data_IF_489060726799
#
_entry.id   IF_489060726799
#
_cell.length_a   1.000
_cell.length_b   1.000
_cell.length_c   1.000
_cell.angle_alpha   90.00
_cell.angle_beta   90.00
_cell.angle_gamma   90.00
#
_symmetry.space_group_name_H-M   'P 1'
#
loop_
_entity.id
_entity.type
_entity.pdbx_description
1 polymer ?
#
# COMPACT_ATOMS: atom_id res chain seq x y z
N UNK A 1 -7.37 2.64 2.41
CA UNK A 1 -7.78 1.95 1.53
C UNK A 1 -9.76 1.96 2.24
N UNK A 2 -10.35 3.08 1.88
CA UNK A 2 -12.29 2.92 2.56
C UNK A 2 -12.98 1.21 1.73
N UNK A 3 -13.17 0.78 3.38
CA UNK A 3 -13.94 -0.37 2.91
C UNK A 3 -15.36 -0.22 2.71
N UNK A 4 -15.84 -0.93 2.11
CA UNK A 4 -17.64 -1.14 1.82
C UNK A 4 -17.95 -1.12 2.95
N UNK A 5 -18.46 -0.54 4.02
CA UNK A 5 -18.58 -1.12 5.61
C UNK A 5 -19.85 -2.26 5.90
N UNK A 6 -20.36 -2.47 4.93
CA UNK A 6 -21.36 -4.16 4.97
C UNK A 6 -20.85 -4.89 3.70
N UNK A 7 -19.86 -5.02 3.18
CA UNK A 7 -19.49 -6.07 2.00
C UNK A 7 -18.27 -7.32 2.71
N UNK A 8 -18.65 -8.37 1.82
CA UNK A 8 -17.29 -8.88 2.04
C UNK A 8 -17.09 -9.97 0.53
N UNK A 9 -16.02 -10.58 0.40
CA UNK A 9 -15.57 -11.25 -1.01
C UNK A 9 -15.58 -12.49 -0.16
N UNK A 10 -15.92 -13.48 -0.59
CA UNK A 10 -16.15 -15.09 0.69
C UNK A 10 -15.52 -15.77 -0.68
N UNK A 11 -14.48 -16.46 -0.40
CA UNK A 11 -14.61 -17.97 -1.08
C UNK A 11 -14.61 -18.92 -0.51
N UNK A 12 -15.95 -20.18 -0.88
CA UNK A 12 -16.64 -21.47 -0.71
C UNK A 12 -15.45 -22.38 -0.61
N UNK A 13 -15.43 -23.45 0.07
CA UNK A 13 -14.80 -24.56 -0.02
C UNK A 13 -15.74 -25.61 -1.33
N UNK A 14 -15.25 -26.56 -1.69
CA UNK A 14 -15.57 -27.31 -2.90
C UNK A 14 -17.16 -27.70 -2.84
N UNK A 15 -17.65 -28.29 -1.14
CA UNK A 15 -18.49 -28.96 -0.69
C UNK A 15 -19.71 -27.77 -0.71
N UNK A 16 -19.36 -26.65 -0.28
CA UNK A 16 -20.10 -25.76 0.20
C UNK A 16 -20.74 -24.97 -1.20
N UNK A 17 -19.64 -25.16 -2.03
CA UNK A 17 -19.92 -24.19 -3.76
C UNK A 17 -21.09 -25.01 -4.50
N UNK A 18 -20.64 -26.26 -4.74
CA UNK A 18 -21.86 -27.10 -5.34
C UNK A 18 -23.27 -27.06 -5.42
N UNK A 19 -23.80 -26.31 -3.92
CA UNK A 19 -25.21 -25.75 -4.09
C UNK A 19 -25.87 -24.58 -4.29
N UNK A 20 -24.38 -23.58 -4.70
CA UNK A 20 -24.71 -22.12 -4.74
C UNK A 20 -25.74 -21.86 -6.58
N UNK A 21 -25.66 -22.74 -7.11
CA UNK A 21 -26.47 -22.26 -8.67
C UNK A 21 -27.70 -22.32 -8.82
N UNK A 22 -28.80 -23.19 -7.93
CA UNK A 22 -29.86 -22.90 -8.60
C UNK A 22 -31.11 -22.18 -7.64
N UNK A 23 -30.84 -21.08 -6.46
CA UNK A 23 -31.76 -20.18 -6.02
C UNK A 23 -31.40 -18.92 -5.84
N UNK A 24 -31.25 -17.95 -7.31
CA UNK A 24 -31.38 -16.52 -6.24
C UNK A 24 -31.42 -15.90 -8.17
N UNK A 25 -33.30 -16.09 -8.52
CA UNK A 25 -33.82 -15.37 -8.65
C UNK A 25 -34.99 -14.95 -8.17
N UNK A 26 -35.38 -13.73 -7.57
CA UNK A 26 -36.85 -13.26 -6.59
C UNK A 26 -36.17 -13.84 -5.53
N UNK A 27 -36.17 -12.48 -4.52
CA UNK A 27 -37.16 -12.12 -3.11
C UNK A 27 -37.51 -13.70 -2.01
N UNK A 28 -37.43 -15.02 -2.19
CA UNK A 28 -37.83 -15.79 -1.07
C UNK A 28 -36.54 -16.24 -0.46
N UNK A 29 -36.60 -15.97 0.48
CA UNK A 29 -35.05 -16.70 1.26
C UNK A 29 -35.56 -18.03 1.62
N UNK A 30 -35.57 -19.39 0.63
CA UNK A 30 -35.29 -20.76 0.93
C UNK A 30 -34.52 -21.41 1.18
N UNK A 31 -34.20 -22.37 1.93
CA UNK A 31 -33.22 -22.96 2.53
C UNK A 31 -32.00 -23.53 1.27
N UNK A 32 -31.01 -22.53 1.89
CA UNK A 32 -29.57 -23.02 1.16
C UNK A 32 -29.18 -24.25 1.65
N UNK A 33 -28.99 -25.38 1.65
CA UNK A 33 -28.12 -26.70 2.37
C UNK A 33 -26.88 -26.03 2.12
N UNK A 34 -26.47 -24.93 2.90
CA UNK A 34 -25.19 -24.96 3.47
C UNK A 34 -25.17 -25.32 5.09
N UNK A 35 -23.98 -26.02 5.65
CA UNK A 35 -23.22 -26.22 6.57
C UNK A 35 -24.63 -25.59 7.87
N UNK A 36 -24.74 -26.26 8.76
CA UNK A 36 -25.83 -25.26 9.49
C UNK A 36 -25.18 -24.43 10.64
N UNK A 37 -23.95 -24.23 10.13
CA UNK A 37 -22.82 -23.37 10.66
C UNK A 37 -22.80 -22.06 10.14
N UNK A 38 -23.10 -21.99 8.64
CA UNK A 38 -23.47 -20.88 7.63
C UNK A 38 -24.58 -20.39 7.26
N UNK A 39 -25.84 -21.47 7.60
CA UNK A 39 -26.75 -20.47 7.66
C UNK A 39 -27.29 -20.29 9.05
N UNK A 40 -26.84 -20.44 9.82
CA UNK A 40 -26.40 -19.97 11.12
C UNK A 40 -25.82 -18.16 10.98
N UNK A 41 -24.63 -18.40 10.52
CA UNK A 41 -23.80 -17.10 10.01
C UNK A 41 -24.78 -16.36 9.00
N UNK A 42 -25.11 -16.25 8.19
CA UNK A 42 -26.16 -15.75 7.23
C UNK A 42 -27.33 -15.18 8.14
N UNK A 43 -27.92 -16.17 8.87
CA UNK A 43 -28.89 -15.45 9.49
C UNK A 43 -28.67 -14.40 10.45
N UNK A 44 -27.64 -14.66 11.40
CA UNK A 44 -26.91 -13.81 12.40
C UNK A 44 -26.67 -12.33 11.59
N UNK A 45 -25.86 -12.28 10.63
CA UNK A 45 -25.45 -11.40 10.19
C UNK A 45 -25.90 -10.40 9.13
N UNK A 46 -27.37 -11.11 8.87
CA UNK A 46 -28.82 -10.53 8.15
C UNK A 46 -28.34 -10.57 6.62
N UNK A 47 -27.55 -11.06 5.84
CA UNK A 47 -26.99 -11.29 4.68
C UNK A 47 -28.22 -10.99 3.23
N UNK A 48 -28.27 -9.83 3.14
CA UNK A 48 -29.32 -9.54 1.47
C UNK A 48 -28.84 -9.65 0.71
N UNK A 49 -28.02 -9.93 -0.16
CA UNK A 49 -27.32 -10.12 -1.63
C UNK A 49 -25.91 -10.96 -1.29
N UNK A 50 -25.90 -12.03 -2.72
CA UNK A 50 -25.10 -12.58 -2.73
C UNK A 50 -24.75 -13.15 -3.99
N UNK A 51 -23.56 -12.46 -4.44
CA UNK A 51 -23.49 -12.60 -6.08
C UNK A 51 -22.44 -12.71 -6.49
N UNK A 52 -21.96 -14.02 -7.54
CA UNK A 52 -21.25 -15.10 -8.02
C UNK A 52 -20.40 -13.37 -8.74
N UNK A 53 -18.60 -13.33 -8.44
CA UNK A 53 -17.75 -12.50 -8.85
C UNK A 53 -17.74 -13.11 -10.47
N UNK A 54 -17.38 -14.22 -10.67
CA UNK A 54 -17.00 -14.99 -12.00
C UNK A 54 -18.31 -15.94 -12.29
N UNK A 55 -19.39 -15.12 -13.05
CA UNK A 55 -20.57 -15.42 -13.08
C UNK A 55 -20.67 -16.92 -14.27
N UNK A 56 -19.92 -17.10 -15.27
CA UNK A 56 -19.23 -17.99 -16.80
C UNK A 56 -18.13 -18.60 -16.61
N UNK A 57 -17.16 -18.64 -15.26
CA UNK A 57 -17.02 -19.40 -15.13
C UNK A 57 -16.50 -21.30 -15.68
N UNK A 58 -17.62 -21.34 -14.62
CA UNK A 58 -18.10 -23.12 -14.87
C UNK A 58 -18.95 -23.46 -16.66
N UNK A 59 -19.91 -22.70 -17.00
CA UNK A 59 -19.41 -22.64 -18.39
C UNK A 59 -18.32 -22.76 -19.51
N UNK A 60 -17.79 -21.97 -19.22
CA UNK A 60 -16.47 -21.66 -20.17
C UNK A 60 -15.79 -23.03 -19.74
N UNK A 61 -15.14 -23.49 -18.47
CA UNK A 61 -14.97 -24.94 -18.11
C UNK A 61 -15.34 -25.80 -18.79
N UNK A 62 -16.49 -25.72 -18.71
CA UNK A 62 -17.55 -27.55 -19.55
C UNK A 62 -17.28 -27.53 -20.68
N UNK A 63 -17.49 -26.06 -21.43
CA UNK A 63 -17.72 -25.67 -22.64
C UNK A 63 -15.85 -26.29 -23.40
N UNK A 64 -14.67 -25.96 -22.56
CA UNK A 64 -13.60 -25.88 -23.06
C UNK A 64 -13.05 -27.83 -22.97
N UNK A 65 -13.67 -28.12 -22.07
CA UNK A 65 -13.36 -29.48 -21.71
C UNK A 65 -14.01 -30.27 -23.09
N UNK A 66 -15.73 -29.75 -23.13
CA UNK A 66 -16.15 -30.54 -24.43
C UNK A 66 -15.40 -30.14 -25.68
N UNK A 67 -14.49 -29.01 -25.44
CA UNK A 67 -13.62 -28.61 -26.90
C UNK A 67 -12.49 -29.66 -27.42
N UNK A 68 -12.03 -30.20 -26.02
CA UNK A 68 -10.98 -30.83 -25.94
C UNK A 68 -11.16 -32.43 -26.44
N UNK A 69 -12.63 -32.86 -26.58
CA UNK A 69 -12.90 -34.40 -26.73
C UNK A 69 -13.79 -33.95 -28.34
N UNK A 70 -13.80 -32.54 -28.73
CA UNK A 70 -14.28 -32.52 -30.42
C UNK A 70 -13.53 -32.52 -31.40
N UNK A 71 -14.46 -33.49 -32.16
CA UNK A 71 -13.18 -33.99 -33.79
C UNK A 71 -12.92 -32.76 -34.03
N UNK A 72 -11.41 -32.95 -34.31
CA UNK A 72 -10.09 -31.61 -34.93
C UNK A 72 -11.00 -31.20 -36.44
N UNK A 73 -11.18 -32.22 -37.44
CA UNK A 73 -12.36 -32.21 -38.51
C UNK A 73 -13.37 -30.64 -38.40
N UNK A 74 -13.99 -30.99 -37.34
CA UNK A 74 -14.95 -29.94 -36.99
C UNK A 74 -14.85 -28.48 -36.23
N UNK A 75 -13.48 -28.17 -35.93
CA UNK A 75 -13.19 -27.40 -35.06
C UNK A 75 -13.22 -26.04 -36.26
N UNK A 76 -13.95 -25.14 -35.78
CA UNK A 76 -13.89 -23.77 -36.07
C UNK A 76 -12.64 -23.06 -35.84
N UNK A 77 -12.37 -21.95 -36.85
CA UNK A 77 -11.04 -21.30 -37.12
C UNK A 77 -10.88 -20.65 -34.94
N UNK A 78 -11.90 -20.29 -34.57
CA UNK A 78 -11.95 -19.40 -33.55
C UNK A 78 -11.88 -20.69 -32.41
N UNK A 79 -12.03 -22.10 -32.79
CA UNK A 79 -11.84 -23.25 -31.56
C UNK A 79 -10.26 -23.52 -31.60
N UNK A 80 -10.13 -23.55 -32.95
CA UNK A 80 -8.21 -24.23 -32.98
C UNK A 80 -7.57 -23.12 -32.62
N UNK A 81 -7.58 -22.04 -32.31
CA UNK A 81 -6.60 -20.88 -31.78
C UNK A 81 -6.78 -21.14 -30.26
N UNK A 82 -8.01 -20.99 -29.59
CA UNK A 82 -8.52 -21.52 -28.36
C UNK A 82 -7.25 -22.61 -27.52
N UNK A 83 -7.35 -23.98 -28.25
CA UNK A 83 -6.85 -24.97 -27.97
C UNK A 83 -5.24 -24.72 -28.18
N UNK A 84 -4.80 -24.03 -29.90
CA UNK A 84 -3.04 -23.76 -29.06
C UNK A 84 -2.57 -23.17 -28.04
N UNK A 85 -4.21 -21.41 -27.71
CA UNK A 85 -3.31 -21.52 -26.77
C UNK A 85 -3.29 -22.02 -25.35
N UNK A 86 -3.99 -23.21 -25.09
CA UNK A 86 -3.84 -24.24 -23.73
C UNK A 86 -2.37 -24.69 -23.86
N UNK A 87 -2.13 -24.87 -25.35
CA UNK A 87 -0.57 -26.02 -25.13
C UNK A 87 0.37 -24.63 -24.72
N UNK A 88 0.31 -23.84 -24.52
CA UNK A 88 1.00 -22.73 -23.77
C UNK A 88 1.18 -22.95 -22.35
N UNK A 89 -0.23 -23.42 -21.68
CA UNK A 89 -0.31 -23.67 -20.53
C UNK A 89 0.60 -24.98 -19.70
N UNK A 90 1.41 -24.24 -18.58
CA UNK A 90 2.67 -25.44 -18.36
C UNK A 90 1.69 -26.85 -17.67
N UNK A 91 2.36 -27.61 -17.49
CA UNK A 91 2.04 -29.00 -17.30
C UNK A 91 1.14 -29.26 -16.26
N UNK A 92 1.78 -28.62 -14.97
CA UNK A 92 1.15 -28.74 -13.41
C UNK A 92 0.70 -27.38 -13.09
N UNK A 93 -0.12 -26.54 -14.38
CA UNK A 93 -1.12 -25.36 -13.79
C UNK A 93 -2.16 -25.82 -13.18
N UNK A 94 -2.41 -25.59 -12.25
CA UNK A 94 -4.14 -25.82 -11.33
C UNK A 94 -4.57 -24.24 -11.48
N UNK A 95 -6.15 -24.75 -12.22
CA UNK A 95 -6.83 -23.38 -12.78
C UNK A 95 -7.20 -23.12 -11.40
N UNK A 96 -7.39 -22.08 -10.71
CA UNK A 96 -7.67 -22.17 -9.60
C UNK A 96 -9.60 -22.12 -9.91
N UNK A 97 -10.05 -22.24 -8.58
CA UNK A 97 -11.72 -22.51 -8.69
C UNK A 97 -12.60 -21.38 -8.32
N UNK A 98 -12.18 -20.16 -9.46
CA UNK A 98 -12.94 -18.79 -9.63
C UNK A 98 -14.42 -19.05 -9.41
N UNK A 99 -15.53 -20.20 -9.91
CA UNK A 99 -16.62 -20.04 -9.53
C UNK A 99 -17.03 -20.52 -8.57
N UNK A 100 -15.91 -20.72 -7.47
CA UNK A 100 -16.49 -20.54 -5.96
C UNK A 100 -16.72 -19.03 -5.08
N UNK A 101 -16.03 -18.12 -6.12
CA UNK A 101 -16.09 -16.75 -5.14
C UNK A 101 -17.71 -15.70 -5.27
N UNK A 102 -17.44 -15.17 -4.18
CA UNK A 102 -18.90 -14.49 -4.27
C UNK A 102 -18.71 -13.35 -3.51
N UNK A 103 -19.58 -12.45 -3.79
CA UNK A 103 -19.59 -11.08 -3.15
C UNK A 103 -21.01 -11.03 -1.75
N UNK A 104 -20.70 -10.75 -0.88
CA UNK A 104 -21.91 -11.06 0.21
C UNK A 104 -22.38 -9.62 0.84
N UNK A 105 -23.21 -9.17 0.83
CA UNK A 105 -23.89 -8.06 1.59
C UNK A 105 -24.39 -7.93 2.29
N UNK A 106 -24.93 -7.21 3.69
CA UNK A 106 -25.27 -7.46 5.05
C UNK A 106 -25.89 -6.25 5.28
N UNK A 107 -26.58 -6.49 6.25
CA UNK A 107 -27.24 -5.51 6.79
C UNK A 107 -27.31 -5.82 8.31
N UNK A 108 -26.08 -4.63 8.79
CA UNK A 108 -25.05 -4.41 9.47
C UNK A 108 -26.21 -3.45 10.58
N UNK A 109 -25.86 -3.68 11.77
CA UNK A 109 -26.44 -2.44 12.54
C UNK A 109 -25.48 -1.52 12.28
N UNK A 110 -25.26 0.04 12.86
CA UNK A 110 -24.33 1.27 13.09
C UNK A 110 -23.03 0.80 14.23
N UNK A 111 -23.60 -0.37 14.72
CA UNK A 111 -23.03 -0.91 16.00
C UNK A 111 -22.02 -2.02 16.26
N UNK A 112 -22.52 -2.88 14.92
CA UNK A 112 -21.65 -4.23 13.99
C UNK A 112 -20.78 -3.94 13.19
N UNK A 113 -19.48 -4.13 13.59
CA UNK A 113 -18.49 -4.06 13.23
C UNK A 113 -18.05 -5.34 11.90
N UNK A 114 -17.67 -4.85 10.74
CA UNK A 114 -17.37 -5.71 9.60
C UNK A 114 -16.33 -6.75 9.77
N UNK A 115 -15.46 -6.57 10.66
CA UNK A 115 -14.72 -7.14 10.99
C UNK A 115 -14.85 -7.95 11.98
N UNK A 116 -16.48 -8.52 12.72
CA UNK A 116 -16.42 -9.45 13.81
C UNK A 116 -17.49 -10.22 12.14
N UNK A 117 -17.93 -9.79 11.28
CA UNK A 117 -18.39 -10.65 10.03
C UNK A 117 -17.18 -11.40 9.65
N UNK A 118 -16.37 -10.85 9.02
CA UNK A 118 -15.03 -11.14 8.77
C UNK A 118 -14.34 -12.53 9.26
N UNK A 119 -14.41 -12.18 10.64
CA UNK A 119 -13.86 -13.19 11.40
C UNK A 119 -14.71 -14.56 11.69
N UNK A 120 -15.68 -14.33 11.55
CA UNK A 120 -17.06 -15.09 12.12
C UNK A 120 -17.27 -16.48 10.51
N UNK A 121 -17.36 -15.72 9.04
CA UNK A 121 -16.71 -16.70 8.47
C UNK A 121 -15.61 -16.64 7.67
N UNK A 122 -14.16 -16.85 8.11
CA UNK A 122 -13.03 -16.67 7.70
C UNK A 122 -13.26 -17.74 8.91
N UNK A 123 -13.54 -18.54 10.49
CA UNK A 123 -14.12 -19.31 11.33
C UNK A 123 -14.43 -20.59 10.78
N UNK A 124 -15.62 -20.22 9.44
CA UNK A 124 -16.31 -21.46 9.06
C UNK A 124 -15.85 -22.42 8.57
N UNK A 125 -15.99 -23.85 8.74
CA UNK A 125 -15.44 -25.01 7.85
C UNK A 125 -15.75 -25.26 6.95
N UNK A 126 -16.92 -24.73 6.12
CA UNK A 126 -16.70 -24.32 5.10
C UNK A 126 -16.56 -23.43 3.80
N UNK A 127 -15.42 -21.93 4.15
CA UNK A 127 -15.31 -20.91 4.03
C UNK A 127 -13.89 -21.73 3.94
N UNK A 128 -13.25 -21.25 2.72
CA UNK A 128 -11.87 -21.13 2.41
C UNK A 128 -10.87 -19.79 2.81
N UNK A 129 -11.37 -18.83 2.39
CA UNK A 129 -11.07 -17.69 2.75
C UNK A 129 -12.50 -16.37 2.76
N UNK A 130 -12.47 -15.52 3.35
CA UNK A 130 -12.90 -14.17 3.29
C UNK A 130 -12.01 -13.00 3.76
N UNK A 131 -12.35 -11.91 2.81
CA UNK A 131 -11.85 -11.04 2.52
C UNK A 131 -12.67 -9.79 2.56
N UNK A 132 -12.38 -8.23 2.89
CA UNK A 132 -13.00 -7.19 3.09
C UNK A 132 -13.63 -6.94 1.48
N UNK A 133 -14.51 -5.96 1.12
CA UNK A 133 -14.81 -5.42 -0.02
C UNK A 133 -14.36 -4.18 -0.14
N UNK A 134 -13.12 -4.20 -0.69
CA UNK A 134 -12.17 -2.65 -0.76
C UNK A 134 -12.86 -1.70 -1.78
N UNK A 135 -12.86 -0.25 -1.40
CA UNK A 135 -13.48 0.57 -2.71
C UNK A 135 -11.92 1.02 -3.20
N UNK A 136 -11.61 0.91 -4.56
CA UNK A 136 -10.00 1.13 -4.76
C UNK A 136 -10.68 1.92 -5.70
N UNK A 137 -9.71 3.26 -5.44
CA UNK A 137 -9.58 4.12 -6.89
C UNK A 137 -8.45 4.00 -7.88
N UNK A 138 -8.66 5.06 -8.58
CA UNK A 138 -7.45 5.53 -9.46
C UNK A 138 -6.47 5.97 -8.88
N UNK A 139 -5.58 5.43 -8.70
CA UNK A 139 -4.36 5.93 -7.51
C UNK A 139 -4.32 7.29 -7.21
N UNK A 140 -4.18 7.99 -6.23
CA UNK A 140 -4.35 9.22 -5.44
C UNK A 140 -2.85 9.88 -6.01
N UNK A 141 -2.36 10.36 -6.78
CA UNK A 141 -1.35 11.49 -7.11
C UNK A 141 -1.60 11.99 -5.83
N UNK A 142 -0.27 12.44 -5.11
CA UNK A 142 -0.13 13.86 -4.17
C UNK A 142 -0.41 14.64 -5.21
N UNK A 143 -0.93 15.92 -4.18
CA UNK A 143 -1.45 17.17 -4.97
C UNK A 143 -0.03 17.85 -5.15
N UNK A 144 0.39 17.58 -4.75
CA UNK A 144 2.49 18.04 -4.34
C UNK A 144 2.84 18.65 -5.67
N UNK A 145 3.08 19.97 -5.90
CA UNK A 145 3.07 20.81 -7.45
C UNK A 145 4.40 19.88 -8.27
N UNK A 146 5.39 19.96 -7.36
CA UNK A 146 6.73 19.10 -8.24
C UNK A 146 6.56 17.32 -8.11
N UNK A 147 5.29 17.01 -7.53
CA UNK A 147 5.55 15.70 -7.54
C UNK A 147 5.22 14.80 -9.60
N UNK A 148 5.15 15.48 -10.07
CA UNK A 148 5.14 15.65 -11.62
C UNK A 148 6.39 14.84 -12.30
N UNK A 149 7.50 15.86 -11.82
CA UNK A 149 8.69 15.95 -11.84
C UNK A 149 9.49 14.58 -10.86
N UNK A 150 8.65 14.24 -10.12
CA UNK A 150 9.51 12.88 -9.08
C UNK A 150 9.23 11.79 -10.01
N UNK A 151 9.85 11.38 -11.41
CA UNK A 151 10.23 10.38 -12.10
C UNK A 151 10.56 9.10 -11.38
N UNK A 152 11.65 8.94 -10.26
CA UNK A 152 11.56 7.80 -9.51
C UNK A 152 10.84 7.60 -8.72
N UNK A 153 9.66 8.14 -8.52
CA UNK A 153 8.52 7.60 -8.07
C UNK A 153 7.34 7.26 -8.67
N UNK A 154 7.06 7.69 -9.82
CA UNK A 154 6.35 7.28 -10.73
C UNK A 154 6.55 8.48 -12.23
N UNK A 155 6.97 7.23 -13.16
CA UNK A 155 7.51 7.31 -14.30
C UNK A 155 6.36 7.43 -15.29
N UNK A 156 6.08 8.06 -15.97
CA UNK A 156 4.45 8.20 -16.90
C UNK A 156 5.25 8.13 -18.13
N UNK A 157 6.68 9.04 -18.54
CA UNK A 157 7.55 9.10 -19.68
C UNK A 157 7.17 10.84 -19.63
N UNK A 158 7.05 11.63 -18.70
CA UNK A 158 7.10 13.02 -18.45
C UNK A 158 7.97 13.56 -19.10
N UNK A 159 7.88 14.50 -19.95
CA UNK A 159 8.92 15.82 -20.35
C UNK A 159 10.12 16.45 -18.76
N UNK A 160 11.28 16.79 -18.86
CA UNK A 160 11.73 16.89 -18.01
C UNK A 160 12.14 18.51 -18.20
N UNK A 161 11.98 19.38 -17.17
CA UNK A 161 12.12 20.69 -17.15
C UNK A 161 13.71 21.01 -17.97
N UNK A 162 13.94 21.68 -18.79
CA UNK A 162 15.23 21.91 -19.43
C UNK A 162 15.69 22.53 -18.18
N UNK A 163 17.19 21.78 -17.85
CA UNK A 163 17.70 22.03 -16.68
C UNK A 163 18.72 23.18 -17.46
N UNK A 164 19.19 23.58 -18.59
CA UNK A 164 19.65 24.53 -19.28
C UNK A 164 20.90 23.52 -19.67
N UNK A 165 21.61 22.69 -19.03
CA UNK A 165 22.82 21.78 -19.24
C UNK A 165 22.58 20.70 -20.22
N UNK A 166 21.30 19.92 -19.66
CA UNK A 166 21.23 18.56 -21.01
C UNK A 166 19.66 18.44 -21.10
N UNK A 167 19.17 19.14 -22.64
CA UNK A 167 18.01 18.53 -22.92
C UNK A 167 17.40 16.85 -22.87
N UNK A 168 17.47 15.96 -21.87
CA UNK A 168 17.25 14.72 -21.27
C UNK A 168 16.05 14.42 -22.44
N UNK A 169 16.12 13.41 -22.97
CA UNK A 169 14.46 12.99 -23.60
C UNK A 169 13.48 12.32 -22.83
N UNK A 170 12.69 12.62 -22.79
CA UNK A 170 11.82 11.66 -21.92
C UNK A 170 11.77 10.28 -21.25
N UNK A 171 11.29 10.30 -19.68
CA UNK A 171 11.69 9.39 -19.33
C UNK A 171 11.20 7.96 -20.30
N UNK A 172 11.55 6.74 -19.84
CA UNK A 172 11.25 5.46 -19.85
C UNK A 172 9.68 4.82 -19.50
N UNK A 173 8.85 5.14 -19.54
CA UNK A 173 7.69 4.97 -18.95
C UNK A 173 8.07 3.49 -17.81
N UNK A 174 7.40 3.50 -16.95
CA UNK A 174 7.10 2.13 -16.01
C UNK A 174 8.74 1.88 -15.17
N UNK A 175 9.70 3.23 -15.45
CA UNK A 175 10.65 3.04 -14.83
C UNK A 175 11.02 3.79 -13.76
N UNK A 176 10.40 3.39 -13.18
CA UNK A 176 10.33 4.28 -11.52
C UNK A 176 10.06 2.85 -10.10
N UNK A 177 9.86 2.99 -9.12
CA UNK A 177 10.09 2.09 -7.93
C UNK A 177 8.32 2.13 -7.85
N UNK A 178 7.53 2.13 -8.35
CA UNK A 178 5.62 2.20 -7.72
C UNK A 178 5.62 2.79 -7.17
N UNK A 179 5.82 4.34 -6.65
CA UNK A 179 5.35 4.67 -5.50
C UNK A 179 3.46 4.76 -4.82
N UNK A 180 3.71 5.04 -5.93
CA UNK A 180 1.81 4.98 -6.50
C UNK A 180 0.92 3.66 -5.46
N UNK A 181 1.52 2.76 -6.64
CA UNK A 181 1.32 1.59 -6.43
C UNK A 181 1.59 0.64 -4.63
N UNK A 182 2.58 1.22 -4.65
CA UNK A 182 2.63 0.94 -2.76
C UNK A 182 2.32 1.63 -1.75
N UNK A 183 1.69 3.17 -2.29
CA UNK A 183 1.03 3.58 -1.25
C UNK A 183 -0.67 3.03 -1.06
N UNK A 184 -0.40 2.58 -2.37
CA UNK A 184 -2.25 1.90 -2.53
C UNK A 184 -1.91 0.66 -1.54
N UNK A 185 -1.01 0.35 -1.30
CA UNK A 185 -1.01 -1.43 -0.47
C UNK A 185 -0.93 -0.74 1.12
N UNK A 186 -0.03 -0.11 1.15
CA UNK A 186 0.14 0.01 2.74
C UNK A 186 -0.06 1.63 2.63
N UNK A 187 -1.15 2.42 3.86
CA UNK A 187 -1.08 3.99 4.53
C UNK A 187 -0.97 4.02 5.66
N UNK A 188 -0.01 3.03 6.33
CA UNK A 188 0.03 3.61 7.89
C UNK A 188 1.27 2.35 8.28
N UNK A 189 2.05 2.80 8.83
CA UNK A 189 2.95 2.29 9.61
C UNK A 189 3.37 2.47 11.05
N UNK A 190 3.63 1.49 12.08
CA UNK A 190 4.53 2.60 13.11
C UNK A 190 5.22 3.28 12.69
N UNK A 191 5.93 4.40 13.86
CA UNK A 191 6.82 5.24 13.62
C UNK A 191 7.97 4.85 13.32
N UNK A 192 8.70 5.21 11.75
CA UNK A 192 9.84 4.54 11.61
C UNK A 192 10.62 5.61 12.02
N UNK A 193 11.67 5.75 12.39
CA UNK A 193 12.80 6.86 12.60
C UNK A 193 13.80 6.83 11.35
N UNK A 194 13.97 7.04 10.90
CA UNK A 194 14.81 7.65 9.48
C UNK A 194 16.33 8.20 10.25
N UNK A 195 17.79 8.17 10.54
CA UNK A 195 18.71 8.76 10.76
C UNK A 195 19.18 9.00 9.54
N UNK A 196 19.87 10.61 9.31
CA UNK A 196 20.21 10.58 7.89
C UNK A 196 21.66 11.35 8.44
N UNK A 197 22.85 10.50 8.03
CA UNK A 197 23.94 11.09 8.42
C UNK A 197 24.42 11.75 7.15
N UNK A 198 24.01 13.51 7.26
CA UNK A 198 24.91 13.64 6.24
C UNK A 198 25.28 14.81 7.08
N UNK A 199 24.65 16.56 5.69
CA UNK A 199 25.48 17.88 5.94
C UNK A 199 24.59 18.25 7.18
N UNK A 200 23.52 17.88 7.59
CA UNK A 200 22.59 18.19 8.80
C UNK A 200 21.17 18.10 7.85
N UNK A 201 19.92 18.21 8.42
CA UNK A 201 18.36 18.55 8.33
C UNK A 201 18.29 20.00 8.43
N UNK A 202 17.59 20.98 7.22
CA UNK A 202 16.78 21.76 7.67
C UNK A 202 15.17 21.85 8.49
N UNK A 203 15.33 21.18 9.58
CA UNK A 203 14.17 21.18 10.41
C UNK A 203 12.79 22.31 10.06
N UNK A 204 13.38 23.77 9.62
CA UNK A 204 12.34 24.65 9.12
C UNK A 204 11.91 24.53 8.23
N UNK A 205 12.00 23.78 7.54
CA UNK A 205 11.82 23.78 6.05
C UNK A 205 10.06 23.14 5.97
N UNK A 206 9.53 24.37 5.21
CA UNK A 206 7.80 24.10 5.04
C UNK A 206 7.37 22.65 4.77
N UNK A 207 8.20 21.76 4.20
CA UNK A 207 7.61 20.33 3.22
C UNK A 207 8.22 19.24 4.10
N UNK A 208 9.23 19.53 5.24
CA UNK A 208 10.00 18.15 6.06
C UNK A 208 9.38 18.43 7.43
N UNK A 209 9.86 20.15 8.16
CA UNK A 209 9.42 19.90 9.59
C UNK A 209 8.23 19.06 10.21
N UNK A 210 7.14 18.83 10.03
CA UNK A 210 6.24 17.81 10.63
C UNK A 210 6.45 16.48 10.40
N UNK A 211 7.51 16.17 9.78
CA UNK A 211 8.11 14.69 9.58
C UNK A 211 9.80 14.74 10.40
N UNK A 212 9.92 15.58 11.45
CA UNK A 212 11.33 15.12 12.21
C UNK A 212 10.89 14.46 13.41
N UNK A 213 11.68 13.57 13.66
CA UNK A 213 11.75 12.97 15.19
C UNK A 213 12.24 14.20 15.65
N UNK A 214 11.98 14.24 16.76
CA UNK A 214 11.65 15.08 18.81
C UNK A 214 12.36 13.93 19.30
N UNK A 215 13.58 14.24 19.85
CA UNK A 215 13.98 13.88 21.14
C UNK A 215 13.01 13.88 21.91
N UNK A 216 12.04 13.26 22.99
CA UNK A 216 11.24 12.92 24.05
C UNK A 216 12.10 13.30 25.47
N UNK A 217 13.09 12.70 25.20
CA UNK A 217 13.94 12.53 26.33
C UNK A 217 14.56 14.29 26.82
N UNK A 218 14.71 15.05 26.10
CA UNK A 218 15.25 16.39 25.76
C UNK A 218 14.19 17.31 26.66
N UNK A 219 14.64 18.14 27.50
CA UNK A 219 13.98 19.61 27.25
C UNK A 219 14.99 21.00 26.60
N UNK A 220 14.40 21.22 25.47
CA UNK A 220 15.02 22.57 24.64
C UNK A 220 15.53 23.45 25.34
N UNK A 221 16.85 23.71 24.68
CA UNK A 221 17.51 24.99 25.21
C UNK A 221 17.58 25.31 27.00
N UNK A 222 18.06 23.70 27.57
CA UNK A 222 18.21 24.32 28.88
C UNK A 222 19.76 23.86 29.24
N UNK A 223 20.43 23.62 28.24
CA UNK A 223 21.78 23.61 28.28
C UNK A 223 22.29 22.07 29.34
N UNK A 224 21.31 21.01 29.43
CA UNK A 224 21.37 19.95 29.93
C UNK A 224 21.54 18.55 29.02
N UNK A 225 22.18 17.41 29.45
CA UNK A 225 21.40 16.38 28.78
C UNK A 225 20.79 15.71 29.19
N UNK A 226 19.17 15.74 29.33
CA UNK A 226 18.51 15.27 29.92
C UNK A 226 18.02 13.62 30.09
N UNK A 227 18.24 13.47 28.87
CA UNK A 227 17.85 11.77 28.75
C UNK A 227 19.50 10.98 28.90
N UNK A 228 20.87 11.81 29.27
CA UNK A 228 21.83 10.67 29.51
C UNK A 228 22.26 10.35 28.65
N UNK A 229 22.20 10.73 26.89
CA UNK A 229 23.10 10.01 25.85
C UNK A 229 24.28 10.68 25.50
N UNK A 230 24.74 11.35 26.31
CA UNK A 230 25.76 12.62 26.34
C UNK A 230 26.41 13.32 25.02
N UNK A 231 24.75 13.92 24.36
CA UNK A 231 24.95 15.23 23.83
C UNK A 231 23.85 15.82 24.14
N UNK A 232 23.88 16.96 24.61
CA UNK A 232 23.05 18.41 25.07
C UNK A 232 22.34 18.93 24.16
N UNK A 233 21.00 19.25 24.35
CA UNK A 233 20.21 19.61 23.87
C UNK A 233 19.79 19.30 22.03
N UNK A 234 19.99 18.09 22.02
CA UNK A 234 19.90 16.88 20.98
C UNK A 234 18.32 16.79 20.29
N UNK A 235 17.49 17.88 20.69
CA UNK A 235 16.13 17.74 20.03
C UNK A 235 15.85 17.11 18.86
N UNK A 236 16.37 17.53 17.69
CA UNK A 236 16.02 16.96 16.37
C UNK A 236 17.41 16.13 16.04
N UNK A 237 18.17 15.50 16.67
CA UNK A 237 19.32 15.00 16.33
C UNK A 237 20.51 15.93 16.78
N UNK A 238 21.97 15.91 16.38
CA UNK A 238 23.01 16.36 16.53
C UNK A 238 24.11 16.78 15.63
N UNK A 239 24.65 17.88 15.54
CA UNK A 239 26.23 18.37 15.13
C UNK A 239 27.54 17.71 15.64
N UNK A 240 27.70 16.79 14.86
CA UNK A 240 28.73 15.75 15.32
C UNK A 240 30.78 17.00 14.78
N UNK A 241 30.30 17.73 13.71
CA UNK A 241 31.20 18.81 13.20
C UNK A 241 31.66 20.10 14.85
N UNK A 242 30.32 20.73 15.56
CA UNK A 242 30.12 21.89 16.06
C UNK A 242 30.11 21.42 17.45
N UNK A 243 29.90 20.36 17.72
CA UNK A 243 29.65 18.99 19.14
C UNK A 243 28.47 19.98 19.81
N UNK A 244 27.35 20.12 19.21
CA UNK A 244 25.98 20.59 20.25
C UNK A 244 24.73 19.91 19.37
N UNK A 245 24.26 20.49 19.96
CA UNK A 245 22.76 19.68 19.73
C UNK A 245 21.52 20.48 18.27
N UNK A 246 22.47 21.14 17.48
CA UNK A 246 22.03 22.18 16.48
C UNK A 246 22.53 21.31 14.88
N UNK A 247 21.65 20.24 14.68
CA UNK A 247 22.31 19.58 13.44
C UNK A 247 21.56 20.14 11.85
N UNK A 248 21.30 21.62 11.94
CA UNK A 248 20.79 22.50 11.17
C UNK A 248 21.58 22.39 9.77
N UNK A 249 21.26 22.23 8.36
CA UNK A 249 21.91 22.48 7.23
C UNK A 249 21.85 23.61 6.52
N UNK A 250 23.40 23.68 6.63
CA UNK A 250 24.36 24.48 5.89
C UNK A 250 24.89 24.72 4.65
N UNK A 251 24.37 23.44 4.27
CA UNK A 251 25.53 22.66 2.66
C UNK A 251 23.45 22.60 2.00
N UNK A 252 22.53 21.64 2.30
CA UNK A 252 21.55 21.59 1.66
C UNK A 252 21.44 19.75 0.91
N UNK A 253 22.72 19.39 1.08
CA UNK A 253 22.69 18.01 0.26
C UNK A 253 21.78 16.79 1.85
N UNK A 254 22.23 17.21 3.11
CA UNK A 254 21.17 16.63 3.80
C UNK A 254 19.68 16.54 3.61
N UNK A 255 19.33 18.07 3.81
CA UNK A 255 17.94 18.16 3.32
C UNK A 255 16.99 17.93 2.25
N UNK A 256 18.21 17.63 1.50
CA UNK A 256 17.37 16.68 -0.44
C UNK A 256 17.53 15.69 0.01
N UNK A 257 18.45 14.60 0.56
CA UNK A 257 18.29 13.50 0.96
C UNK A 257 17.20 13.22 1.71
N UNK A 258 16.66 14.22 2.97
CA UNK A 258 15.80 13.59 3.77
C UNK A 258 14.27 14.06 2.94
N UNK A 259 14.30 14.61 2.36
CA UNK A 259 12.89 15.31 1.36
C UNK A 259 12.59 14.15 0.39
N UNK A 260 13.56 13.37 -0.24
CA UNK A 260 13.24 11.99 -0.80
C UNK A 260 12.87 11.27 0.07
N UNK A 261 12.91 11.03 1.04
CA UNK A 261 12.89 9.99 2.52
C UNK A 261 11.35 10.14 2.42
N UNK A 262 11.05 11.20 3.59
CA UNK A 262 9.83 11.49 3.54
C UNK A 262 9.49 13.52 3.58
N UNK A 263 9.55 13.92 2.75
CA UNK A 263 9.16 15.08 2.19
C UNK A 263 7.56 14.71 2.66
N UNK A 264 6.73 15.93 3.07
CA UNK A 264 5.13 15.39 3.42
C UNK A 264 4.52 15.86 2.31
N UNK A 265 3.58 14.70 1.93
CA UNK A 265 2.82 14.48 1.00
C UNK A 265 1.08 15.04 0.92
N UNK A 266 0.13 15.13 0.33
CA UNK A 266 -1.32 15.64 0.24
C UNK A 266 -1.04 17.54 0.80
N UNK A 267 0.08 17.86 0.90
CA UNK A 267 0.11 19.04 1.33
C UNK A 267 -0.09 20.73 0.26
N UNK A 268 0.09 20.41 -0.67
CA UNK A 268 -0.07 21.45 -1.79
C UNK A 268 0.96 22.14 -2.01
N UNK A 269 2.29 21.38 -1.31
CA UNK A 269 3.60 22.36 -1.40
C UNK A 269 4.20 21.29 -2.31
N UNK A 270 5.56 21.94 -2.69
CA UNK A 270 6.98 21.01 -3.14
C UNK A 270 6.72 19.91 -3.87
N UNK A 271 7.23 18.96 -2.54
CA UNK A 271 7.43 17.36 -3.48
C UNK A 271 6.67 16.26 -2.48
N UNK A 272 6.36 15.22 -2.76
CA UNK A 272 6.39 14.23 -2.16
C UNK A 272 7.18 13.32 -1.77
N UNK A 273 7.97 12.74 -0.19
CA UNK A 273 8.52 11.45 0.00
C UNK A 273 8.67 9.92 -0.44
N UNK A 274 9.17 9.30 -0.42
CA UNK A 274 9.25 7.61 -0.54
C UNK A 274 7.94 7.26 0.50
N UNK A 275 8.34 7.77 1.78
CA UNK A 275 7.52 7.35 3.11
C UNK A 275 6.59 8.63 3.18
N UNK A 276 6.04 9.11 2.77
CA UNK A 276 5.19 11.33 2.87
C UNK A 276 4.37 10.59 4.02
N UNK A 277 4.00 12.03 5.10
CA UNK A 277 3.10 11.90 6.10
C UNK A 277 1.88 12.37 5.47
N UNK A 278 0.89 11.57 4.83
CA UNK A 278 -0.27 12.38 4.21
C UNK A 278 -0.97 13.40 5.04
N UNK A 279 -1.34 14.53 4.80
CA UNK A 279 -2.47 15.41 5.35
C UNK A 279 -3.65 15.10 5.96
N UNK A 280 -3.91 14.33 5.17
CA UNK A 280 -5.58 13.42 5.64
C UNK A 280 -5.51 12.32 6.29
N UNK A 281 -4.44 11.81 7.12
CA UNK A 281 -4.04 10.66 7.91
C UNK A 281 -3.55 11.25 9.06
N UNK A 282 -3.32 12.60 9.15
CA UNK A 282 -2.68 13.39 10.50
C UNK A 282 -2.51 12.69 11.70
N UNK A 283 -3.18 11.61 12.19
CA UNK A 283 -3.78 10.90 13.33
C UNK A 283 -2.82 9.20 13.37
N UNK A 284 -3.29 8.61 11.58
CA UNK A 284 -2.17 7.35 11.77
C UNK A 284 -1.55 6.84 10.59
N UNK A 285 -1.07 8.04 9.78
CA UNK A 285 -0.43 7.72 8.21
C UNK A 285 0.70 7.51 8.31
N UNK A 286 1.67 7.14 7.13
CA UNK A 286 2.83 6.98 7.32
C UNK A 286 3.93 7.64 7.82
N UNK A 287 4.49 7.78 9.04
CA UNK A 287 5.03 8.71 9.57
C UNK A 287 6.92 7.94 9.88
N UNK A 288 7.99 8.31 8.47
CA UNK A 288 8.94 8.16 8.77
C UNK A 288 9.36 9.48 8.99
N UNK A 289 9.56 9.54 10.33
CA UNK A 289 10.11 10.48 11.37
C UNK A 289 11.98 10.98 11.04
N UNK A 290 12.59 11.92 10.60
CA UNK A 290 14.06 11.86 10.22
C UNK A 290 14.59 12.81 11.39
N UNK A 291 15.79 11.90 11.84
CA UNK A 291 16.50 12.12 13.10
C UNK A 291 17.95 12.91 12.08
N UNK A 292 18.47 13.91 12.36
CA UNK A 292 19.35 14.50 11.35
C UNK A 292 20.90 14.61 12.09
N UNK A 293 21.33 13.66 11.75
CA UNK A 293 22.88 13.46 12.04
C UNK A 293 24.18 14.26 11.37
N UNK A 294 24.90 15.52 11.86
CA UNK A 294 25.45 15.96 11.24
C UNK A 294 26.66 15.86 11.22
N UNK A 295 27.18 15.37 10.15
CA UNK A 295 29.11 15.36 10.11
C UNK A 295 29.67 15.85 9.21
N UNK A 296 29.08 16.26 8.30
CA UNK A 296 29.89 17.01 6.86
C UNK A 296 28.95 18.17 7.20
N UNK A 297 30.30 19.18 6.96
CA UNK A 297 30.03 21.12 7.04
C UNK A 297 29.36 21.62 5.59
N UNK A 298 29.31 22.54 5.55
CA UNK A 298 29.07 23.73 4.35
C UNK A 298 29.16 23.76 3.15
N UNK A 299 30.81 22.78 2.82
CA UNK A 299 31.70 22.45 1.66
C UNK A 299 31.29 21.13 1.96
N UNK A 300 30.62 20.21 2.39
CA UNK A 300 30.32 18.76 2.23
C UNK A 300 31.62 18.18 2.95
N UNK A 301 32.44 18.59 3.12
CA UNK A 301 33.69 17.87 3.72
C UNK A 301 33.37 17.86 5.64
N UNK A 302 33.83 16.26 5.93
CA UNK A 302 33.85 15.93 7.20
C UNK A 302 34.81 15.07 7.12
N UNK A 303 35.24 14.76 9.04
CA UNK A 303 36.10 13.10 9.41
C UNK A 303 35.35 11.99 8.84
N UNK A 304 35.98 10.87 8.62
CA UNK A 304 35.49 9.42 8.99
C UNK A 304 35.29 9.65 10.74
N UNK A 305 36.09 10.21 11.57
CA UNK A 305 35.80 10.11 12.89
C UNK A 305 34.46 10.47 13.20
N UNK A 306 33.61 11.78 12.65
CA UNK A 306 32.26 12.39 12.91
C UNK A 306 31.36 11.16 12.70
N UNK A 307 31.66 10.82 11.40
CA UNK A 307 30.92 9.52 10.70
C UNK A 307 30.53 8.65 11.86
N UNK A 308 31.86 8.27 12.13
CA UNK A 308 31.66 7.13 13.37
C UNK A 308 31.05 7.09 14.08
N UNK A 309 30.66 8.87 15.18
CA UNK A 309 30.14 8.99 15.92
C UNK A 309 28.57 9.20 16.13
N UNK A 310 28.70 9.44 14.58
CA UNK A 310 26.88 9.70 14.07
C UNK A 310 26.36 8.09 14.34
N UNK A 311 27.16 6.98 14.15
CA UNK A 311 26.86 5.71 14.28
C UNK A 311 26.34 4.72 15.14
N UNK A 312 27.15 5.18 16.43
CA UNK A 312 27.34 4.44 17.83
C UNK A 312 26.43 5.38 18.96
#
# INVERSE_FOLDING_TARGET
>A
MEVSGNEIIVKFKNAAARTLPETFTGSDVVQLELSNSLVRLNKRFRVRNVKPLFKNFKAHRERLKALLKKDKALLTKREKRILQRLKRVPENATVPALDRIYKLQFALAPHEPIEEVLAAYNNDPGIEYAELNYIVSICKNPDDPLYPLQWPLNNTGQDYPASGHYNLPPGTPDCDIDAPEAWDIHTTSSEVIVAVVDTGVDYNHRDLQANFWVNSGEIPDNGVDDDGNEYIDDIYGYDFINDNGDPLDDHGHGTHCSGTIAARGDNGLDIAGVCPSWLSQAETGWNARIMALKFLNADGEGYTSDAVTAIY
#
